data_IF_726070477633
#
_entry.id   IF_726070477633
#
_cell.length_a   1.000
_cell.length_b   1.000
_cell.length_c   1.000
_cell.angle_alpha   90.00
_cell.angle_beta   90.00
_cell.angle_gamma   90.00
#
_symmetry.space_group_name_H-M   'P 1'
#
loop_
_entity.id
_entity.type
_entity.pdbx_description
1 polymer ?
#
# COMPACT_ATOMS: atom_id res chain seq x y z
N UNK A 1 20.43 -3.82 -30.89
CA UNK A 1 20.22 -3.11 -29.51
C UNK A 1 18.53 -3.45 -29.47
N UNK A 2 17.73 -3.50 -30.43
CA UNK A 2 15.81 -3.58 -30.03
C UNK A 2 15.75 -5.40 -29.54
N UNK A 3 16.54 -5.62 -29.87
CA UNK A 3 16.04 -7.27 -29.67
C UNK A 3 16.28 -8.06 -28.63
N UNK A 4 17.78 -7.61 -27.97
CA UNK A 4 18.26 -7.61 -26.36
C UNK A 4 17.26 -6.97 -25.54
N UNK A 5 17.23 -5.72 -26.23
CA UNK A 5 16.07 -4.98 -25.14
C UNK A 5 14.46 -5.20 -25.09
N UNK A 6 14.12 -5.90 -25.74
CA UNK A 6 12.64 -6.67 -26.11
C UNK A 6 12.83 -7.91 -24.85
N UNK A 7 13.87 -8.66 -25.03
CA UNK A 7 14.12 -10.11 -24.17
C UNK A 7 14.24 -9.61 -22.79
N UNK A 8 14.78 -8.64 -22.54
CA UNK A 8 14.69 -7.98 -21.12
C UNK A 8 13.87 -7.17 -20.51
N UNK A 9 12.85 -6.70 -21.51
CA UNK A 9 11.50 -5.88 -20.89
C UNK A 9 11.02 -7.32 -20.62
N UNK A 10 10.97 -7.84 -21.61
CA UNK A 10 9.95 -9.27 -21.25
C UNK A 10 9.91 -9.81 -20.09
N UNK A 11 11.38 -10.48 -19.82
CA UNK A 11 12.12 -11.26 -18.83
C UNK A 11 11.27 -10.20 -17.44
N UNK A 12 11.75 -8.76 -17.72
CA UNK A 12 11.17 -8.49 -16.37
C UNK A 12 9.57 -7.82 -15.63
N UNK A 13 9.03 -7.79 -17.02
CA UNK A 13 7.54 -8.29 -16.79
C UNK A 13 7.37 -9.82 -16.22
N UNK A 14 7.86 -10.33 -16.99
CA UNK A 14 7.61 -12.06 -16.19
C UNK A 14 7.96 -12.23 -14.40
N UNK A 15 9.23 -11.77 -14.58
CA UNK A 15 9.72 -11.29 -13.35
C UNK A 15 8.78 -10.73 -12.21
N UNK A 16 7.92 -9.50 -12.55
CA UNK A 16 7.20 -8.47 -12.07
C UNK A 16 6.08 -9.91 -11.95
N UNK A 17 5.64 -10.24 -12.62
CA UNK A 17 4.07 -10.76 -12.80
C UNK A 17 4.20 -11.78 -11.61
N UNK A 18 5.61 -12.98 -11.51
CA UNK A 18 5.93 -14.27 -10.67
C UNK A 18 5.82 -13.27 -9.25
N UNK A 19 6.89 -12.67 -9.34
CA UNK A 19 6.98 -12.10 -7.98
C UNK A 19 5.11 -11.50 -7.11
N UNK A 20 4.14 -10.53 -7.81
CA UNK A 20 3.09 -10.56 -7.16
C UNK A 20 2.29 -11.75 -7.27
N UNK A 21 2.39 -12.41 -8.45
CA UNK A 21 1.27 -13.79 -7.72
C UNK A 21 2.48 -14.56 -6.62
N UNK A 22 3.66 -14.75 -6.74
CA UNK A 22 3.58 -15.64 -5.65
C UNK A 22 3.45 -14.48 -4.08
N UNK A 23 3.45 -13.28 -3.80
CA UNK A 23 2.97 -12.77 -2.95
C UNK A 23 1.62 -13.17 -2.06
N UNK A 24 0.91 -13.23 -3.93
CA UNK A 24 -0.97 -13.13 -3.28
C UNK A 24 -0.84 -14.12 -3.01
N UNK A 25 -0.44 -15.59 -3.59
CA UNK A 25 -0.39 -16.74 -2.95
C UNK A 25 -0.08 -17.07 -1.86
N UNK A 26 1.09 -16.78 -1.24
CA UNK A 26 1.70 -16.57 0.06
C UNK A 26 0.89 -16.07 0.86
N UNK A 27 0.98 -14.93 1.11
CA UNK A 27 -0.44 -14.20 1.79
C UNK A 27 -1.49 -14.67 1.89
N UNK A 28 -2.25 -15.51 1.15
CA UNK A 28 -3.58 -16.03 0.65
C UNK A 28 -3.12 -17.84 1.73
N UNK A 29 -2.48 -18.37 1.35
CA UNK A 29 -2.01 -19.28 1.53
C UNK A 29 -2.26 -19.78 3.47
N UNK A 30 -1.72 -18.07 4.29
CA UNK A 30 -1.10 -18.10 5.08
C UNK A 30 -2.48 -17.69 5.76
N UNK A 31 -3.82 -17.32 4.98
CA UNK A 31 -4.81 -17.40 5.79
C UNK A 31 -5.28 -15.50 5.85
N UNK A 32 -4.43 -14.96 5.13
CA UNK A 32 -4.93 -13.41 4.88
C UNK A 32 -3.99 -12.59 6.12
N UNK A 33 -2.91 -12.47 6.36
CA UNK A 33 -2.45 -12.48 7.80
C UNK A 33 -2.51 -10.54 7.98
N UNK A 34 -3.10 -10.18 8.68
CA UNK A 34 -3.02 -8.67 8.65
C UNK A 34 -2.12 -8.40 9.89
N UNK A 35 -1.69 -7.29 10.26
CA UNK A 35 -1.36 -6.27 11.19
C UNK A 35 -2.21 -5.01 11.16
N UNK A 36 -1.37 -4.47 13.07
CA UNK A 36 -2.08 -3.31 12.61
C UNK A 36 -1.10 -2.22 13.43
N UNK A 37 -1.20 -0.87 12.65
CA UNK A 37 -0.17 -0.20 13.10
C UNK A 37 -0.84 0.93 13.23
N UNK A 38 -0.82 2.17 14.46
CA UNK A 38 -0.56 3.15 14.69
C UNK A 38 -0.19 4.12 14.01
N UNK A 39 -1.46 5.05 13.37
CA UNK A 39 -0.63 6.36 12.74
C UNK A 39 -1.24 7.55 13.09
N UNK A 40 -1.16 9.04 12.95
CA UNK A 40 -1.70 9.90 13.05
C UNK A 40 -2.70 10.22 11.78
N UNK A 41 -4.09 10.69 12.23
CA UNK A 41 -5.68 10.59 11.83
C UNK A 41 -5.61 12.57 11.70
N UNK A 42 -5.65 12.75 10.34
CA UNK A 42 -6.19 14.01 10.03
C UNK A 42 -7.48 14.08 9.55
N UNK A 43 -8.25 15.22 10.15
CA UNK A 43 -9.65 15.18 8.73
C UNK A 43 -9.24 16.26 7.45
N UNK A 44 -9.36 15.90 6.77
CA UNK A 44 -9.73 17.32 5.61
C UNK A 44 -11.09 17.88 5.24
N UNK A 45 -10.58 18.94 5.77
CA UNK A 45 -12.02 19.83 5.65
C UNK A 45 -12.14 20.58 3.84
N UNK A 46 -12.95 20.67 3.09
CA UNK A 46 -12.92 21.22 1.93
C UNK A 46 -13.64 22.91 1.97
N UNK A 47 -12.79 23.86 1.75
CA UNK A 47 -13.38 25.13 2.13
C UNK A 47 -14.20 25.35 0.76
N UNK A 48 -14.36 26.57 0.77
CA UNK A 48 -14.63 27.73 -0.03
C UNK A 48 -13.27 28.33 -1.32
N UNK A 49 -13.55 28.05 -2.66
CA UNK A 49 -12.09 28.52 -3.30
C UNK A 49 -11.40 27.52 -3.61
N UNK A 50 -11.39 25.82 -3.68
CA UNK A 50 -10.93 25.14 -3.75
C UNK A 50 -9.39 24.83 -2.52
N UNK A 51 -9.77 25.34 -1.38
CA UNK A 51 -8.78 25.06 -0.39
C UNK A 51 -9.47 24.19 0.55
N UNK A 52 -8.23 23.61 0.98
CA UNK A 52 -8.07 22.21 2.25
C UNK A 52 -7.77 22.87 3.56
N UNK A 53 -8.25 22.48 4.66
CA UNK A 53 -7.60 22.61 5.75
C UNK A 53 -7.66 20.85 6.68
N UNK A 54 -6.24 20.90 6.77
CA UNK A 54 -5.87 19.93 7.87
C UNK A 54 -6.07 20.13 9.33
N UNK A 55 -7.15 19.24 9.88
CA UNK A 55 -7.20 19.16 11.52
C UNK A 55 -6.87 17.79 12.31
N UNK A 56 -6.03 17.98 13.18
CA UNK A 56 -5.56 16.65 13.40
C UNK A 56 -7.06 16.02 14.24
N UNK A 57 -6.65 14.70 13.95
CA UNK A 57 -7.85 13.66 14.92
C UNK A 57 -7.25 12.44 15.78
N UNK A 58 -6.29 13.00 15.99
CA UNK A 58 -5.47 12.00 17.16
C UNK A 58 -4.71 10.85 16.51
N UNK A 59 -4.96 9.34 17.03
CA UNK A 59 -4.48 8.67 16.18
C UNK A 59 -5.25 7.88 16.37
N UNK A 60 -5.31 7.17 15.52
CA UNK A 60 -5.99 5.38 14.68
C UNK A 60 -5.18 4.42 14.45
N UNK A 61 -5.73 3.19 15.15
CA UNK A 61 -4.74 1.93 14.35
C UNK A 61 -5.76 1.41 13.22
N UNK A 62 -4.59 1.47 11.85
CA UNK A 62 -5.25 0.56 10.58
C UNK A 62 -5.03 -0.38 10.61
N UNK A 63 -5.20 -1.26 9.82
CA UNK A 63 -5.05 -2.39 9.13
C UNK A 63 -4.46 -2.44 8.63
N UNK A 64 -3.24 -3.60 8.27
CA UNK A 64 -2.12 -3.72 7.40
C UNK A 64 -2.07 -4.78 6.88
N UNK A 65 -1.62 -5.11 5.06
CA UNK A 65 -1.38 -6.40 5.02
C UNK A 65 0.08 -7.11 5.33
N UNK A 66 0.28 -8.20 5.67
CA UNK A 66 1.50 -9.12 6.07
C UNK A 66 2.05 -9.37 5.03
N UNK A 67 2.01 -9.04 3.72
CA UNK A 67 2.78 -9.27 2.45
C UNK A 67 3.67 -8.03 2.13
N UNK A 68 4.27 -8.23 0.71
CA UNK A 68 5.03 -7.54 0.15
C UNK A 68 4.13 -6.47 -0.47
N UNK A 69 3.12 -6.63 -1.28
CA UNK A 69 2.88 -5.61 -1.92
C UNK A 69 1.33 -5.62 -0.94
N UNK A 70 0.44 -4.81 -0.89
CA UNK A 70 -1.04 -4.44 -0.68
C UNK A 70 -1.82 -5.57 -1.20
N UNK A 71 -2.56 -6.06 -0.12
CA UNK A 71 -3.49 -7.01 -0.22
C UNK A 71 -5.05 -6.67 0.48
N UNK A 72 -6.34 -7.36 0.26
CA UNK A 72 -7.32 -7.22 0.92
C UNK A 72 -7.78 -5.64 1.24
N UNK A 73 -7.26 -4.78 0.52
CA UNK A 73 -7.91 -3.38 0.66
C UNK A 73 -7.07 -2.45 1.73
N UNK A 74 -5.77 -3.34 2.66
CA UNK A 74 -4.72 -2.56 2.99
C UNK A 74 -3.72 -2.81 2.81
N UNK A 75 -3.05 -1.05 3.01
CA UNK A 75 -1.60 -1.03 2.73
C UNK A 75 -0.68 -2.58 3.06
N UNK A 76 0.39 -2.07 2.62
CA UNK A 76 1.44 -3.58 3.32
C UNK A 76 1.93 -2.98 4.64
N UNK A 77 2.31 -3.52 5.58
CA UNK A 77 2.71 -3.26 7.06
C UNK A 77 4.09 -2.27 7.32
N UNK A 78 4.75 -3.14 6.07
CA UNK A 78 6.20 -2.04 5.81
C UNK A 78 5.98 -0.55 5.01
N UNK A 79 5.23 -0.33 4.53
CA UNK A 79 4.87 0.88 4.03
C UNK A 79 4.39 1.71 4.91
N UNK A 80 3.22 1.20 5.38
CA UNK A 80 2.15 2.01 6.47
C UNK A 80 3.30 2.62 7.93
N UNK A 81 4.30 1.82 7.95
CA UNK A 81 4.97 1.91 9.48
C UNK A 81 6.44 2.95 8.97
N UNK A 82 6.54 3.36 7.93
CA UNK A 82 7.13 4.38 7.06
C UNK A 82 6.28 5.52 6.68
N UNK A 83 5.10 5.27 6.24
CA UNK A 83 3.68 6.21 5.99
C UNK A 83 2.99 6.50 7.02
N UNK A 84 3.36 6.77 8.63
CA UNK A 84 2.01 7.01 9.36
C UNK A 84 1.17 7.81 9.71
N UNK A 85 0.66 8.29 8.36
CA UNK A 85 -0.43 9.05 8.20
C UNK A 85 -1.06 9.12 7.72
N UNK A 86 -2.25 9.52 8.36
CA UNK A 86 -4.13 8.91 6.98
C UNK A 86 -4.72 10.06 7.17
N UNK A 87 -5.47 10.49 5.80
CA UNK A 87 -6.05 11.63 5.57
C UNK A 87 -7.29 10.70 5.72
N UNK A 88 -9.00 11.74 6.63
CA UNK A 88 -9.87 11.14 6.18
C UNK A 88 -10.56 12.15 5.66
N UNK A 89 -11.18 11.86 4.41
CA UNK A 89 -12.21 13.03 3.70
C UNK A 89 -13.68 13.26 4.02
#
# INVERSE_FOLDING_TARGET
>A
MVRILKWVLMGLVVAAAVVYIGDWVVWKARGGPLGSVTVSRFVVASLKGNKEEYYPDGRADVDCSKSLFPQAGAGSCWWVEGHRVVFDR
#
